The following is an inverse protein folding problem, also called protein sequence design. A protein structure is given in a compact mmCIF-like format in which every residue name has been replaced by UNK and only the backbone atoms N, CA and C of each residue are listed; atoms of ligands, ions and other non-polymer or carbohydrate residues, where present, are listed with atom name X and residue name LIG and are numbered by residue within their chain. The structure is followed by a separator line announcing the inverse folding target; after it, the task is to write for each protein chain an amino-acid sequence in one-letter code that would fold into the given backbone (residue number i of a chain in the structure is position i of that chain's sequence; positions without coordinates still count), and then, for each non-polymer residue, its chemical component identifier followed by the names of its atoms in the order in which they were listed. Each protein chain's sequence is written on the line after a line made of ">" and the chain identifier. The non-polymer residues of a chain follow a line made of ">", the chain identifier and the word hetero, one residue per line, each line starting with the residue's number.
data_IF_328456308652
#
_entry.id   IF_328456308652
#
_cell.length_a   1.000
_cell.length_b   1.000
_cell.length_c   1.000
_cell.angle_alpha   90.00
_cell.angle_beta   90.00
_cell.angle_gamma   90.00
#
_symmetry.space_group_name_H-M   'P 1'
#
loop_
_entity.id
_entity.type
_entity.pdbx_description
1 polymer ?
#
# COMPACT_ATOMS: atom_id res chain seq x y z
N UNK A 1 41.47 6.53 1.13
CA UNK A 1 40.41 5.30 0.88
C UNK A 1 41.88 4.85 2.44
N UNK A 2 41.15 4.14 3.32
CA UNK A 2 41.67 3.44 4.52
C UNK A 2 41.24 1.69 4.28
N UNK A 3 42.18 0.96 3.57
CA UNK A 3 42.59 0.02 3.53
C UNK A 3 42.43 -0.66 4.72
N UNK A 4 40.98 -1.70 5.14
CA UNK A 4 41.04 -1.96 6.14
C UNK A 4 41.57 -3.73 5.96
N UNK A 5 42.44 -4.23 7.09
CA UNK A 5 42.56 -5.51 6.86
C UNK A 5 41.91 -6.55 7.23
N UNK A 6 41.82 -7.68 6.62
CA UNK A 6 40.99 -8.95 6.87
C UNK A 6 40.51 -9.11 7.80
N UNK A 7 41.29 -9.01 8.96
CA UNK A 7 41.17 -9.33 10.27
C UNK A 7 40.02 -8.44 10.89
N UNK A 8 39.83 -7.06 10.68
CA UNK A 8 39.30 -6.06 11.24
C UNK A 8 37.61 -5.82 10.50
N UNK A 9 37.71 -7.16 9.09
CA UNK A 9 36.38 -6.65 8.76
C UNK A 9 35.40 -7.36 9.44
N UNK A 10 34.05 -6.79 9.65
CA UNK A 10 32.60 -6.76 10.55
C UNK A 10 32.20 -7.87 10.14
N UNK A 11 31.43 -8.44 10.51
CA UNK A 11 30.62 -9.71 10.46
C UNK A 11 29.76 -9.74 9.17
N UNK A 12 29.25 -8.72 9.24
CA UNK A 12 28.23 -8.15 7.87
C UNK A 12 29.18 -8.45 6.89
N UNK A 13 30.40 -7.65 6.32
CA UNK A 13 31.29 -7.56 5.41
C UNK A 13 31.02 -8.89 5.15
N UNK A 14 31.48 -9.66 5.99
CA UNK A 14 32.19 -11.13 5.70
C UNK A 14 31.12 -11.87 5.11
N UNK A 15 29.76 -11.78 5.61
CA UNK A 15 28.43 -12.72 5.31
C UNK A 15 28.62 -11.62 3.46
N UNK A 16 28.61 -10.56 3.36
CA UNK A 16 28.84 -10.20 2.13
C UNK A 16 28.96 -10.79 1.10
N UNK A 17 30.66 -10.72 1.48
CA UNK A 17 31.60 -10.92 0.59
C UNK A 17 31.24 -12.48 0.34
N UNK A 18 30.90 -13.25 1.10
CA UNK A 18 30.92 -14.83 1.19
C UNK A 18 29.51 -15.20 0.52
N UNK A 19 28.74 -14.29 0.11
CA UNK A 19 27.42 -14.27 -0.24
C UNK A 19 27.22 -14.12 -2.03
N UNK A 20 28.33 -13.14 -2.34
CA UNK A 20 29.22 -13.21 -3.80
C UNK A 20 29.21 -14.16 -4.10
N UNK A 21 29.91 -14.52 -3.65
CA UNK A 21 31.25 -16.05 -3.65
C UNK A 21 29.76 -17.43 -3.48
N UNK A 22 28.62 -17.38 -3.24
CA UNK A 22 27.73 -18.30 -3.35
C UNK A 22 28.46 -19.69 -1.49
N UNK A 23 29.17 -19.06 -0.61
CA UNK A 23 29.23 -19.68 -0.12
C UNK A 23 28.68 -19.68 1.45
N UNK A 24 28.76 -20.88 2.02
CA UNK A 24 27.96 -20.36 3.03
C UNK A 24 28.13 -19.28 3.93
N UNK A 25 27.09 -18.99 4.58
CA UNK A 25 27.27 -17.52 5.15
C UNK A 25 26.20 -18.06 7.27
N UNK A 26 26.58 -18.97 6.96
CA UNK A 26 26.38 -19.26 8.37
C UNK A 26 27.46 -19.50 9.43
N UNK A 27 27.62 -19.11 10.44
CA UNK A 27 28.89 -19.60 11.30
C UNK A 27 29.18 -18.74 12.42
N UNK A 28 30.31 -18.80 12.83
CA UNK A 28 30.74 -17.82 13.90
C UNK A 28 32.03 -17.00 12.57
N UNK A 29 32.05 -16.00 13.44
CA UNK A 29 33.22 -14.95 12.85
C UNK A 29 34.36 -15.69 12.23
N UNK A 30 35.12 -16.53 12.88
CA UNK A 30 36.06 -17.00 12.82
C UNK A 30 35.96 -18.46 12.07
N UNK A 31 34.93 -18.90 11.46
CA UNK A 31 34.54 -20.01 10.37
C UNK A 31 34.46 -19.18 8.79
N UNK A 32 33.55 -17.80 9.15
CA UNK A 32 33.19 -16.84 7.56
C UNK A 32 34.57 -16.24 7.76
N UNK A 33 35.45 -15.68 8.60
CA UNK A 33 37.08 -15.59 7.62
C UNK A 33 37.97 -16.61 7.11
N UNK A 34 37.72 -17.87 7.95
CA UNK A 34 38.58 -19.64 7.28
C UNK A 34 38.18 -19.32 6.07
N UNK A 35 36.65 -19.64 5.85
CA UNK A 35 36.01 -20.16 4.95
C UNK A 35 36.45 -18.98 3.39
N UNK A 36 36.21 -17.72 3.67
CA UNK A 36 36.68 -17.00 2.64
C UNK A 36 38.20 -16.74 2.65
N UNK A 37 39.19 -16.57 3.18
CA UNK A 37 40.26 -17.18 3.46
C UNK A 37 40.96 -18.26 2.22
N UNK A 38 39.85 -19.31 2.35
CA UNK A 38 39.97 -20.57 1.64
C UNK A 38 39.89 -20.42 0.53
N UNK A 39 38.71 -19.83 0.28
CA UNK A 39 38.32 -18.97 -1.39
C UNK A 39 39.29 -18.41 -1.87
N UNK A 40 39.54 -16.99 -1.13
CA UNK A 40 40.31 -16.40 -1.84
C UNK A 40 41.75 -16.98 -2.31
N UNK A 41 42.12 -17.90 -1.35
CA UNK A 41 43.49 -18.73 -1.86
C UNK A 41 42.92 -19.50 -2.83
N UNK A 42 42.01 -20.50 -3.07
CA UNK A 42 41.58 -20.74 -4.48
C UNK A 42 41.51 -19.89 -5.82
N UNK A 43 40.99 -19.29 -5.79
CA UNK A 43 41.36 -18.11 -6.52
C UNK A 43 42.44 -17.37 -6.87
N UNK A 44 43.33 -17.83 -5.91
CA UNK A 44 44.97 -17.09 -6.02
C UNK A 44 44.93 -15.55 -6.13
N UNK A 45 44.08 -15.07 -5.38
CA UNK A 45 44.05 -13.76 -5.02
C UNK A 45 45.09 -13.26 -3.72
N UNK A 46 45.90 -12.73 -3.71
CA UNK A 46 46.59 -11.82 -2.57
C UNK A 46 45.62 -11.27 -1.34
N UNK A 47 45.43 -11.75 -0.47
CA UNK A 47 44.66 -11.26 0.65
C UNK A 47 44.91 -9.80 0.94
N UNK A 48 45.84 -9.53 1.07
CA UNK A 48 46.53 -7.92 1.44
C UNK A 48 46.46 -6.90 0.30
N UNK A 49 46.33 -7.71 -0.87
CA UNK A 49 45.97 -6.45 -2.37
C UNK A 49 44.17 -6.38 -2.13
N UNK A 50 43.56 -7.27 -1.36
CA UNK A 50 42.01 -7.07 -2.13
C UNK A 50 41.52 -5.84 -1.17
N UNK A 51 41.52 -4.61 -1.58
CA UNK A 51 40.66 -3.90 -1.11
C UNK A 51 39.30 -4.09 -1.01
N UNK A 52 38.60 -4.19 0.24
CA UNK A 52 37.41 -4.84 0.97
C UNK A 52 36.19 -3.23 0.31
N UNK A 53 35.08 -3.15 -0.30
CA UNK A 53 34.84 -2.45 -0.37
C UNK A 53 33.48 -2.26 0.41
N UNK A 54 33.76 -1.64 1.69
CA UNK A 54 32.99 -1.62 2.59
C UNK A 54 31.52 -0.74 2.28
N UNK A 55 30.51 -1.57 1.86
CA UNK A 55 28.98 -0.81 1.93
C UNK A 55 28.36 -0.20 2.60
N UNK A 56 29.04 0.63 3.71
CA UNK A 56 28.69 1.84 4.44
C UNK A 56 28.24 2.94 3.90
N UNK A 57 29.82 3.31 3.34
CA UNK A 57 29.70 4.84 2.37
C UNK A 57 28.70 4.31 1.06
N UNK A 58 28.19 3.72 0.72
CA UNK A 58 27.49 3.24 -0.82
C UNK A 58 25.92 3.08 -0.09
N UNK A 59 25.36 2.22 0.83
CA UNK A 59 24.24 2.88 1.93
C UNK A 59 23.60 4.54 1.81
N UNK A 60 25.20 5.31 2.01
CA UNK A 60 24.59 6.68 2.46
C UNK A 60 24.50 7.31 1.30
N UNK A 61 25.18 6.93 -0.26
CA UNK A 61 24.85 7.06 -1.53
C UNK A 61 23.25 7.08 -1.76
N UNK A 62 23.41 5.71 -1.82
CA UNK A 62 21.77 5.24 -1.78
C UNK A 62 20.87 5.82 -1.42
N UNK A 63 20.84 6.03 -0.48
CA UNK A 63 19.49 6.87 0.52
C UNK A 63 19.17 8.34 -0.44
N UNK A 64 20.44 8.82 -0.44
CA UNK A 64 20.02 9.89 -1.04
C UNK A 64 20.13 10.24 -2.49
N UNK A 65 20.31 9.45 -3.43
CA UNK A 65 19.73 9.34 -4.43
C UNK A 65 17.93 8.60 -4.41
N UNK A 66 17.90 7.61 -3.73
CA UNK A 66 16.57 7.34 -3.20
C UNK A 66 15.23 8.45 -2.84
N UNK A 67 16.06 8.96 -2.19
CA UNK A 67 15.50 10.76 -1.61
C UNK A 67 15.35 11.35 -3.19
N UNK A 68 16.16 11.84 -3.73
CA UNK A 68 16.09 12.65 -5.10
C UNK A 68 15.07 12.03 -6.25
N UNK A 69 15.24 10.68 -5.69
CA UNK A 69 14.19 10.24 -7.01
C UNK A 69 12.95 10.02 -6.12
N UNK A 70 12.51 9.73 -5.30
CA UNK A 70 11.19 9.97 -4.25
C UNK A 70 10.68 11.24 -4.78
N UNK A 71 11.32 12.42 -4.37
CA UNK A 71 10.83 13.95 -4.41
C UNK A 71 10.49 14.32 -6.25
N UNK A 72 11.24 13.60 -7.22
CA UNK A 72 11.30 14.05 -8.72
C UNK A 72 10.08 12.94 -9.29
N UNK A 73 9.82 12.18 -8.33
CA UNK A 73 8.64 11.16 -8.62
C UNK A 73 7.20 11.88 -7.68
N UNK A 74 7.15 12.52 -7.06
CA UNK A 74 5.94 12.92 -6.16
C UNK A 74 5.99 14.31 -6.96
N UNK A 75 6.82 15.31 -7.54
CA UNK A 75 6.31 16.58 -8.05
C UNK A 75 6.19 16.19 -9.58
N UNK A 76 6.43 15.31 -10.35
CA UNK A 76 5.50 14.44 -11.62
C UNK A 76 4.32 14.09 -11.27
N UNK A 77 4.00 13.34 -10.35
CA UNK A 77 2.43 13.10 -10.36
C UNK A 77 1.55 14.50 -9.66
N UNK A 78 2.40 15.25 -8.94
CA UNK A 78 1.67 15.90 -8.32
C UNK A 78 1.22 17.38 -9.23
N UNK A 79 1.78 17.20 -10.23
CA UNK A 79 1.64 17.74 -12.07
C UNK A 79 0.77 17.58 -12.51
N UNK A 80 1.00 16.17 -12.60
CA UNK A 80 0.39 15.37 -13.49
C UNK A 80 -1.62 15.68 -12.76
N UNK A 81 -1.84 15.42 -11.65
CA UNK A 81 -2.83 15.13 -10.57
C UNK A 81 -3.37 16.52 -10.42
N UNK A 82 -2.76 17.68 -10.81
CA UNK A 82 -3.21 19.55 -10.81
C UNK A 82 -3.73 19.55 -12.23
N UNK A 83 -2.96 19.02 -13.22
CA UNK A 83 -3.89 19.10 -14.64
C UNK A 83 -5.12 18.24 -14.85
N UNK A 84 -5.01 17.17 -14.05
CA UNK A 84 -6.23 15.99 -14.74
C UNK A 84 -7.56 17.25 -13.88
N UNK A 85 -7.02 17.68 -12.57
CA UNK A 85 -7.90 18.88 -11.64
C UNK A 85 -8.71 19.56 -12.72
N UNK A 86 -7.55 20.23 -13.33
CA UNK A 86 -8.00 21.30 -13.81
C UNK A 86 -9.07 21.17 -15.30
N UNK A 87 -8.59 20.11 -15.94
CA UNK A 87 -9.22 18.86 -17.27
C UNK A 87 -10.91 18.98 -16.48
N UNK A 88 -10.82 18.30 -15.59
CA UNK A 88 -12.09 17.59 -15.15
C UNK A 88 -13.06 18.96 -14.60
N UNK A 89 -12.37 19.96 -13.92
CA UNK A 89 -13.29 21.16 -13.46
C UNK A 89 -13.91 22.09 -15.01
N UNK A 90 -12.93 21.96 -15.66
CA UNK A 90 -13.56 23.00 -17.28
C UNK A 90 -14.65 22.42 -17.63
N UNK A 91 -14.20 20.87 -18.07
CA UNK A 91 -15.40 19.99 -18.77
C UNK A 91 -16.33 19.97 -18.11
N UNK A 92 -16.50 19.94 -16.80
CA UNK A 92 -17.42 19.98 -15.74
C UNK A 92 -18.47 21.46 -15.90
N UNK A 93 -17.70 22.33 -15.66
CA UNK A 93 -17.83 23.96 -16.05
C UNK A 93 -18.79 23.72 -17.38
N UNK A 94 -17.98 24.11 -18.28
CA UNK A 94 -18.30 23.56 -19.51
C UNK A 94 -20.37 22.84 -20.09
N UNK A 95 -19.78 21.39 -19.42
CA UNK A 95 -21.39 20.98 -19.76
C UNK A 95 -22.16 21.36 -18.55
N UNK A 96 -22.09 22.02 -17.46
CA UNK A 96 -22.68 22.72 -16.77
C UNK A 96 -23.60 23.54 -17.66
N UNK A 97 -22.89 24.41 -18.28
CA UNK A 97 -23.17 25.40 -19.07
C UNK A 97 -24.11 25.10 -20.32
N UNK A 98 -23.66 24.23 -20.91
CA UNK A 98 -24.74 23.16 -22.03
C UNK A 98 -25.99 22.60 -21.34
N UNK A 99 -26.49 22.54 -20.38
CA UNK A 99 -27.05 22.37 -19.51
C UNK A 99 -28.05 23.43 -19.40
N UNK A 100 -27.93 24.15 -18.78
CA UNK A 100 -28.16 25.53 -17.86
C UNK A 100 -28.66 26.04 -19.58
N UNK A 101 -27.98 26.67 -21.10
CA UNK A 101 -28.47 26.88 -22.12
C UNK A 101 -29.77 25.78 -22.66
N UNK A 102 -29.94 24.50 -22.71
CA UNK A 102 -30.54 23.36 -22.75
C UNK A 102 -31.89 23.98 -22.13
N UNK A 103 -31.91 24.18 -20.33
CA UNK A 103 -32.87 24.57 -19.73
C UNK A 103 -33.38 25.84 -20.66
N UNK A 104 -32.80 26.87 -20.52
CA UNK A 104 -33.46 27.66 -20.95
C UNK A 104 -34.10 27.76 -22.09
N UNK A 105 -33.68 27.17 -22.80
CA UNK A 105 -33.99 26.39 -24.43
C UNK A 105 -35.53 26.26 -24.51
N UNK A 106 -36.05 25.37 -23.76
CA UNK A 106 -37.03 24.49 -23.03
C UNK A 106 -38.04 25.10 -22.30
N UNK A 107 -37.67 26.51 -21.77
CA UNK A 107 -38.63 27.16 -20.65
C UNK A 107 -39.25 28.67 -22.05
N UNK A 108 -38.15 28.58 -23.55
CA UNK A 108 -38.76 29.73 -24.17
C UNK A 108 -40.03 28.74 -24.86
N UNK A 109 -40.07 27.37 -25.42
CA UNK A 109 -40.75 27.02 -26.42
C UNK A 109 -42.24 26.58 -25.29
N UNK A 110 -41.99 26.70 -24.69
CA UNK A 110 -43.44 26.57 -23.54
C UNK A 110 -43.32 27.50 -22.26
N UNK A 111 -44.30 28.81 -22.52
CA UNK A 111 -44.36 30.25 -21.95
C UNK A 111 -45.62 29.61 -20.81
N UNK A 112 -44.22 29.35 -19.69
CA UNK A 112 -45.06 29.65 -18.28
C UNK A 112 -47.03 29.07 -17.98
N UNK A 113 -46.52 28.13 -18.11
CA UNK A 113 -48.23 27.02 -17.67
C UNK A 113 -48.79 28.31 -17.00
N UNK A 114 -50.06 28.49 -16.52
CA UNK A 114 -50.60 29.71 -15.49
C UNK A 114 -50.98 28.86 -14.74
N UNK A 115 -50.23 29.72 -13.62
CA UNK A 115 -50.34 29.41 -11.95
C UNK A 115 -51.03 28.69 -11.57
N UNK A 116 -51.22 27.08 -11.93
CA UNK A 116 -52.40 26.34 -11.61
C UNK A 116 -52.60 26.38 -9.70
N UNK A 117 -53.82 27.27 -9.19
CA UNK A 117 -54.39 27.09 -8.14
C UNK A 117 -54.13 25.57 -6.91
N UNK A 118 -53.96 26.30 -5.96
CA UNK A 118 -54.19 25.37 -4.74
C UNK A 118 -53.29 24.15 -4.59
N UNK A 119 -52.74 24.37 -3.20
CA UNK A 119 -52.23 24.14 -2.38
C UNK A 119 -52.88 22.63 -2.14
N UNK A 120 -52.39 21.71 -2.65
CA UNK A 120 -52.15 20.69 -2.23
C UNK A 120 -51.53 20.34 -1.00
N UNK A 121 -52.31 20.08 0.30
CA UNK A 121 -51.85 19.21 1.59
C UNK A 121 -51.12 18.02 1.14
N UNK A 122 -50.29 18.25 0.76
CA UNK A 122 -49.16 16.68 0.97
C UNK A 122 -48.79 16.26 2.65
N UNK A 123 -49.97 15.51 2.89
CA UNK A 123 -49.60 14.82 4.00
C UNK A 123 -48.68 14.11 4.10
N UNK A 124 -47.32 14.77 4.72
CA UNK A 124 -45.67 14.20 4.81
C UNK A 124 -46.00 12.91 4.95
N UNK A 125 -45.28 12.39 3.70
CA UNK A 125 -45.30 10.91 3.57
C UNK A 125 -44.07 10.48 4.58
N UNK A 126 -44.30 9.81 5.79
CA UNK A 126 -43.20 9.44 7.31
C UNK A 126 -42.53 8.54 6.59
N UNK A 127 -41.40 8.41 5.44
CA UNK A 127 -40.82 7.31 4.84
C UNK A 127 -40.36 6.54 6.16
N UNK A 128 -40.68 5.22 6.39
CA UNK A 128 -39.79 4.63 7.96
C UNK A 128 -38.46 4.67 7.53
N UNK A 129 -37.58 4.83 8.51
CA UNK A 129 -36.09 5.13 8.78
C UNK A 129 -35.58 3.84 7.64
N UNK A 130 -35.02 4.25 6.74
CA UNK A 130 -33.60 2.76 6.43
C UNK A 130 -32.87 2.57 7.21
N UNK A 131 -33.24 0.98 7.05
CA UNK A 131 -31.76 0.42 7.65
C UNK A 131 -30.56 1.14 7.46
N UNK A 132 -30.09 1.54 8.66
CA UNK A 132 -28.76 2.10 8.97
C UNK A 132 -27.53 1.27 8.00
N UNK A 133 -27.74 -0.40 7.53
CA UNK A 133 -26.99 -1.35 6.87
C UNK A 133 -27.15 -0.83 5.82
N UNK A 134 -28.38 0.12 4.90
CA UNK A 134 -28.18 -0.49 3.30
C UNK A 134 -27.63 1.50 3.05
N UNK A 135 -26.92 2.32 3.89
CA UNK A 135 -26.00 3.31 2.75
C UNK A 135 -24.89 2.77 2.65
N UNK A 136 -23.87 1.57 3.47
CA UNK A 136 -22.86 1.20 2.88
C UNK A 136 -22.74 0.09 2.02
N UNK A 137 -24.02 -0.49 2.07
CA UNK A 137 -24.14 -1.47 0.93
C UNK A 137 -24.38 -0.91 -0.65
N UNK A 138 -24.79 0.69 -0.54
CA UNK A 138 -25.32 1.46 -1.58
C UNK A 138 -24.33 2.01 -2.09
N UNK A 139 -23.05 2.35 -1.22
CA UNK A 139 -21.76 2.71 -1.14
C UNK A 139 -21.32 2.06 -1.97
N UNK A 140 -20.99 0.86 -1.10
CA UNK A 140 -19.85 -0.40 -1.89
C UNK A 140 -20.54 -0.56 -3.21
N UNK A 141 -21.55 -0.49 -3.78
CA UNK A 141 -22.37 -0.96 -4.81
C UNK A 141 -21.50 0.27 -5.76
N UNK A 142 -22.10 1.13 -5.36
CA UNK A 142 -21.58 2.26 -6.22
C UNK A 142 -20.03 2.58 -6.46
N UNK A 143 -18.90 1.86 -5.71
CA UNK A 143 -17.97 1.61 -5.69
C UNK A 143 -17.71 0.80 -6.62
N UNK A 144 -18.05 -0.44 -6.86
CA UNK A 144 -17.72 -1.58 -7.29
C UNK A 144 -18.18 -1.10 -8.87
N UNK A 145 -19.48 -0.38 -9.25
CA UNK A 145 -20.06 -0.22 -10.32
C UNK A 145 -19.25 0.56 -11.35
N UNK A 146 -18.55 2.05 -10.43
CA UNK A 146 -17.52 2.82 -11.05
C UNK A 146 -16.17 2.31 -11.78
N UNK A 147 -16.00 1.93 -13.00
CA UNK A 147 -15.01 1.56 -13.68
C UNK A 147 -13.71 1.92 -13.39
N UNK A 148 -13.89 3.21 -13.08
CA UNK A 148 -12.67 3.96 -12.58
C UNK A 148 -11.48 3.66 -11.40
N UNK A 149 -11.78 2.27 -11.26
CA UNK A 149 -10.93 1.96 -9.61
C UNK A 149 -10.43 0.56 -9.78
N UNK A 150 -10.43 0.48 -11.24
CA UNK A 150 -9.23 -1.00 -11.37
C UNK A 150 -7.72 -0.39 -11.40
N UNK A 151 -7.27 0.65 -11.68
CA UNK A 151 -5.96 1.36 -11.22
C UNK A 151 -5.96 1.55 -9.43
N UNK A 152 -6.92 1.98 -9.06
CA UNK A 152 -6.83 2.14 -7.18
C UNK A 152 -6.66 0.76 -7.03
N UNK A 153 -7.24 -0.57 -7.02
CA UNK A 153 -7.59 -1.53 -6.67
C UNK A 153 -6.08 -2.11 -6.77
N UNK A 154 -5.31 -1.84 -7.68
CA UNK A 154 -3.58 -2.39 -8.16
C UNK A 154 -3.09 -1.90 -6.91
N UNK A 155 -2.79 -0.63 -6.59
CA UNK A 155 -2.20 0.09 -6.03
C UNK A 155 -2.23 0.16 -4.33
N UNK A 156 -3.81 -0.54 -3.86
CA UNK A 156 -4.52 -0.09 -2.26
C UNK A 156 -3.41 -1.88 -1.62
N UNK A 157 -3.48 -2.92 -2.36
CA UNK A 157 -2.81 -4.02 -1.80
C UNK A 157 -0.69 -3.77 -1.45
N UNK A 158 -0.19 -3.02 -2.69
CA UNK A 158 0.86 -2.52 -1.96
C UNK A 158 1.17 -1.37 -1.16
N UNK A 159 0.08 -0.85 -0.70
CA UNK A 159 -0.09 -0.12 0.34
C UNK A 159 -0.17 -0.93 1.88
N UNK A 160 -1.01 -1.69 1.78
CA UNK A 160 -1.38 -2.46 2.89
C UNK A 160 -0.01 -3.30 3.39
N UNK A 161 0.37 -3.76 2.61
CA UNK A 161 1.72 -4.49 3.06
C UNK A 161 2.88 -4.09 4.05
N UNK A 162 3.19 -2.73 4.14
CA UNK A 162 4.36 -2.22 4.67
C UNK A 162 3.16 -2.05 6.35
N UNK A 163 2.00 -1.53 6.40
CA UNK A 163 1.33 -1.49 7.50
C UNK A 163 0.90 -2.65 8.10
N UNK A 164 0.68 -3.82 7.40
CA UNK A 164 0.74 -5.40 8.00
C UNK A 164 2.61 -5.61 8.70
N UNK A 165 3.26 -4.99 7.78
CA UNK A 165 4.70 -5.41 8.24
C UNK A 165 4.68 -4.76 9.76
N UNK A 166 4.09 -3.39 9.92
CA UNK A 166 4.02 -2.40 11.17
C UNK A 166 3.27 -3.03 12.24
N UNK A 167 1.96 -3.47 12.20
CA UNK A 167 1.36 -4.22 12.80
C UNK A 167 1.87 -5.51 13.32
N UNK A 168 2.60 -6.52 12.85
CA UNK A 168 3.73 -7.62 12.88
C UNK A 168 4.50 -7.26 14.26
N UNK A 169 5.44 -5.63 13.92
CA UNK A 169 6.46 -5.75 14.74
C UNK A 169 5.96 -5.78 16.21
N UNK A 170 4.65 -5.08 15.95
CA UNK A 170 4.12 -4.20 17.63
C UNK A 170 3.60 -5.66 18.79
N UNK A 171 3.71 -6.54 17.73
CA UNK A 171 2.92 -7.66 18.70
C UNK A 171 4.24 -8.98 19.31
N UNK A 172 5.37 -8.37 18.98
CA UNK A 172 6.56 -9.13 19.76
C UNK A 172 7.58 -8.54 20.94
N UNK A 173 6.48 -7.41 21.43
CA UNK A 173 7.08 -7.10 22.67
C UNK A 173 6.63 -7.66 24.42
N UNK A 174 7.27 -8.43 24.40
CA UNK A 174 7.49 -8.78 26.08
C UNK A 174 6.83 -9.96 26.38
N UNK A 175 7.51 -11.24 27.07
CA UNK A 175 6.96 -12.06 28.18
C UNK A 175 7.59 -11.23 29.06
N UNK A 176 6.62 -10.78 29.95
CA UNK A 176 7.10 -10.09 31.60
C UNK A 176 7.32 -11.57 32.25
N UNK A 177 8.37 -11.43 33.07
CA UNK A 177 8.70 -12.42 34.19
C UNK A 177 7.76 -12.70 35.27
N UNK A 178 7.56 -14.42 35.41
CA UNK A 178 7.43 -14.78 36.80
C UNK A 178 6.38 -13.89 37.67
N UNK A 179 5.24 -13.81 37.44
CA UNK A 179 4.48 -14.15 39.21
C UNK A 179 3.73 -15.41 39.39
N UNK A 180 4.34 -16.11 40.14
CA UNK A 180 3.39 -17.65 40.89
C UNK A 180 2.24 -16.85 41.83
N UNK A 181 0.93 -17.48 41.05
CA UNK A 181 0.19 -17.33 41.25
C UNK A 181 -0.72 -18.00 40.46
N UNK A 182 -1.39 -19.01 40.91
CA UNK A 182 -2.52 -19.73 40.25
C UNK A 182 -3.87 -18.97 40.03
N UNK A 183 -3.75 -18.09 38.64
CA UNK A 183 -5.21 -18.08 38.58
C UNK A 183 -5.33 -18.71 37.07
N UNK A 184 -6.86 -19.02 37.41
CA UNK A 184 -7.62 -19.52 36.32
C UNK A 184 -7.51 -18.77 34.64
N UNK A 185 -6.97 -19.38 33.90
CA UNK A 185 -7.18 -18.74 32.84
C UNK A 185 -7.82 -18.34 32.24
N UNK A 186 -8.84 -17.30 31.77
CA UNK A 186 -9.67 -17.37 30.98
C UNK A 186 -9.24 -17.02 29.74
N UNK A 187 -9.83 -17.12 28.68
CA UNK A 187 -9.25 -16.85 27.16
C UNK A 187 -9.93 -15.34 27.13
N UNK A 188 -8.99 -14.62 26.86
CA UNK A 188 -10.02 -13.22 26.88
C UNK A 188 -9.85 -13.10 25.43
N UNK A 189 -11.64 -12.19 24.95
CA UNK A 189 -11.59 -12.66 23.71
C UNK A 189 -11.15 -12.03 22.96
N UNK A 190 -10.21 -12.74 21.82
CA UNK A 190 -9.72 -12.10 20.51
C UNK A 190 -10.83 -11.28 19.72
N UNK A 191 -11.18 -9.99 19.37
CA UNK A 191 -12.11 -9.10 19.02
C UNK A 191 -12.55 -10.19 17.73
N UNK A 192 -13.57 -10.75 17.98
CA UNK A 192 -14.17 -11.36 16.78
C UNK A 192 -14.36 -10.28 15.68
N UNK A 193 -14.19 -9.69 15.89
CA UNK A 193 -14.64 -8.31 14.89
C UNK A 193 -13.47 -8.62 14.13
N UNK A 194 -12.45 -8.67 14.32
CA UNK A 194 -11.28 -8.62 13.35
C UNK A 194 -10.68 -9.42 12.54
N UNK A 195 -11.33 -11.29 13.37
CA UNK A 195 -11.47 -12.20 12.50
C UNK A 195 -12.20 -12.00 11.58
N UNK A 196 -13.27 -11.33 11.43
CA UNK A 196 -14.31 -11.30 10.30
C UNK A 196 -14.18 -10.26 9.57
N UNK A 197 -13.65 -9.53 9.68
CA UNK A 197 -12.69 -8.59 8.96
C UNK A 197 -11.84 -9.34 8.14
N UNK A 198 -10.43 -9.72 8.71
CA UNK A 198 -9.78 -10.61 7.62
C UNK A 198 -10.23 -11.51 7.10
N UNK A 199 -11.27 -12.20 6.94
CA UNK A 199 -11.76 -13.25 6.56
C UNK A 199 -12.59 -12.71 5.15
N UNK A 200 -13.65 -11.58 5.78
CA UNK A 200 -14.21 -10.31 4.61
C UNK A 200 -13.41 -10.37 3.64
N UNK A 201 -11.97 -9.53 4.13
CA UNK A 201 -10.69 -9.29 2.86
C UNK A 201 -10.51 -10.31 2.08
N UNK A 202 -10.08 -11.59 2.74
CA UNK A 202 -9.71 -12.91 1.94
C UNK A 202 -11.22 -13.28 0.65
N UNK A 203 -12.03 -13.43 0.78
CA UNK A 203 -13.43 -13.38 0.01
C UNK A 203 -13.41 -12.57 -0.77
N UNK A 204 -13.02 -11.17 -0.42
CA UNK A 204 -12.81 -10.38 -1.71
C UNK A 204 -12.02 -10.23 -2.27
N UNK A 205 -10.59 -10.96 -2.06
CA UNK A 205 -9.59 -11.13 -3.26
C UNK A 205 -9.80 -12.32 -3.84
N UNK A 206 -10.35 -13.66 -3.14
CA UNK A 206 -10.67 -14.52 -3.91
C UNK A 206 -12.18 -14.49 -5.04
N UNK A 207 -12.77 -13.73 -4.71
CA UNK A 207 -13.45 -13.30 -5.78
C UNK A 207 -13.29 -12.27 -6.75
N UNK A 208 -12.09 -11.51 -6.80
CA UNK A 208 -11.71 -10.69 -7.70
C UNK A 208 -10.62 -11.59 -8.56
N UNK A 209 -9.88 -12.66 -7.75
CA UNK A 209 -9.07 -13.21 -8.57
C UNK A 209 -10.14 -14.08 -9.60
N UNK A 210 -11.35 -14.39 -9.03
CA UNK A 210 -12.17 -15.37 -10.30
C UNK A 210 -12.38 -14.74 -11.18
N UNK A 211 -13.10 -13.45 -10.79
CA UNK A 211 -13.78 -12.67 -11.83
C UNK A 211 -12.07 -11.98 -13.24
N UNK A 212 -10.72 -12.36 -13.01
CA UNK A 212 -10.09 -12.31 -14.04
C UNK A 212 -9.82 -13.13 -14.49
N UNK A 213 -9.98 -14.40 -14.21
CA UNK A 213 -9.52 -15.69 -15.21
C UNK A 213 -10.92 -15.37 -16.22
N UNK A 214 -11.79 -15.64 -16.00
CA UNK A 214 -12.69 -15.67 -16.79
C UNK A 214 -12.56 -14.51 -18.70
N UNK A 215 -11.49 -13.46 -18.36
CA UNK A 215 -11.40 -12.38 -18.98
C UNK A 215 -10.27 -12.63 -19.97
N UNK A 216 -9.68 -13.95 -20.17
CA UNK A 216 -8.12 -13.99 -20.59
C UNK A 216 -8.69 -15.40 -21.49
N UNK A 217 -9.73 -15.50 -21.68
CA UNK A 217 -10.60 -17.38 -22.67
C UNK A 217 -11.35 -16.55 -23.44
N UNK A 218 -11.03 -15.45 -24.52
CA UNK A 218 -11.84 -15.06 -25.53
C UNK A 218 -10.55 -14.04 -26.13
#
# INVERSE_FOLDING_TARGET
>A
MVSKMFDDLSLENLKVELGRRNLKTSGSKAELQSRLRSALEADGEDLDSMEFLCEDEKAAVTMEFLAELICKITDQCNEMSDKIRKELSDKMTEQSKVMSEQIQGINSVYPSFPPACSRMNVKSVQYPPLPPLLLPLCLITLMVRTERMKKVFITLPALLLPLYSILKVTEKRKPMEKASSASVWEPRPYNTTLYWLILWMIALLDLISWKNTDLTLE
#
